data_IF_429675060614
#
_entry.id   IF_429675060614
#
_cell.length_a   1.000
_cell.length_b   1.000
_cell.length_c   1.000
_cell.angle_alpha   90.00
_cell.angle_beta   90.00
_cell.angle_gamma   90.00
#
_symmetry.space_group_name_H-M   'P 1'
#
loop_
_entity.id
_entity.type
_entity.pdbx_description
1 polymer ?
#
# COMPACT_ATOMS: atom_id res chain seq x y z
N UNK A 1 20.60 12.39 -53.93
CA UNK A 1 21.03 11.04 -53.73
C UNK A 1 21.15 10.68 -51.74
N UNK A 2 20.26 9.74 -51.30
CA UNK A 2 20.75 9.32 -50.13
C UNK A 2 21.75 8.89 -49.71
N UNK A 3 22.92 8.18 -50.88
CA UNK A 3 24.42 8.07 -50.63
C UNK A 3 24.93 9.14 -49.93
N UNK A 4 24.92 10.38 -50.38
CA UNK A 4 25.27 11.95 -50.08
C UNK A 4 24.91 12.19 -48.65
N UNK A 5 24.02 11.97 -47.98
CA UNK A 5 23.83 11.72 -46.61
C UNK A 5 24.99 11.87 -45.95
N UNK A 6 25.46 10.23 -46.32
CA UNK A 6 26.85 9.98 -45.84
C UNK A 6 27.80 10.37 -45.33
N UNK A 7 28.19 11.86 -45.96
CA UNK A 7 28.94 12.96 -46.35
C UNK A 7 28.44 14.05 -45.48
N UNK A 8 27.44 13.98 -44.73
CA UNK A 8 26.33 15.03 -43.86
C UNK A 8 26.20 14.25 -42.70
N UNK A 9 27.44 13.83 -41.67
CA UNK A 9 26.92 12.80 -40.72
C UNK A 9 26.39 13.82 -39.17
N UNK A 10 26.43 15.61 -39.19
CA UNK A 10 26.18 16.36 -38.00
C UNK A 10 25.57 16.90 -38.29
N UNK A 11 25.51 17.13 -39.70
CA UNK A 11 24.16 18.36 -39.84
C UNK A 11 22.95 17.94 -40.86
N UNK A 12 21.92 19.10 -40.59
CA UNK A 12 21.30 18.79 -41.65
C UNK A 12 21.26 19.50 -43.12
N UNK A 13 21.65 20.13 -43.12
CA UNK A 13 22.33 20.44 -44.73
C UNK A 13 24.12 20.63 -44.68
N UNK A 14 24.74 20.77 -45.93
CA UNK A 14 26.16 21.13 -46.26
C UNK A 14 26.30 21.54 -47.57
N UNK A 15 27.59 21.90 -47.63
CA UNK A 15 27.97 22.49 -49.09
C UNK A 15 28.80 21.86 -49.88
N UNK A 16 28.54 21.28 -51.33
CA UNK A 16 29.24 20.70 -52.24
C UNK A 16 30.44 21.82 -53.05
N UNK A 17 31.60 21.65 -53.48
CA UNK A 17 32.00 22.55 -54.34
C UNK A 17 32.69 21.89 -55.20
N UNK A 18 31.76 22.15 -56.46
CA UNK A 18 31.87 21.14 -57.53
C UNK A 18 33.08 22.35 -58.81
N UNK A 19 34.15 21.77 -58.89
CA UNK A 19 35.03 22.37 -59.71
C UNK A 19 35.29 21.99 -60.87
N UNK A 20 34.75 22.31 -62.01
CA UNK A 20 35.23 22.32 -63.46
C UNK A 20 36.71 22.83 -63.85
N UNK A 21 37.34 22.07 -64.50
CA UNK A 21 38.80 22.46 -64.71
C UNK A 21 38.68 22.15 -66.25
N UNK A 22 39.37 22.74 -67.07
CA UNK A 22 39.24 22.88 -68.59
C UNK A 22 40.43 22.45 -68.92
N UNK A 23 41.22 21.49 -70.14
CA UNK A 23 42.24 21.45 -70.52
C UNK A 23 42.33 21.59 -72.14
N UNK A 24 43.12 21.98 -72.30
CA UNK A 24 43.84 21.73 -73.69
C UNK A 24 44.97 20.76 -74.14
N UNK A 25 44.94 19.81 -74.16
CA UNK A 25 45.73 18.47 -74.32
C UNK A 25 45.72 17.66 -72.69
N UNK A 26 47.30 18.13 -72.19
CA UNK A 26 47.24 17.75 -71.16
C UNK A 26 47.37 18.78 -70.07
N UNK A 27 47.51 20.29 -70.72
CA UNK A 27 47.63 21.44 -70.07
C UNK A 27 46.26 22.22 -69.83
N UNK A 28 46.70 22.27 -68.08
CA UNK A 28 45.25 23.32 -67.45
C UNK A 28 45.29 24.40 -67.91
N UNK A 29 44.28 24.88 -68.52
CA UNK A 29 43.95 26.51 -69.01
C UNK A 29 43.01 27.12 -68.14
N UNK A 30 42.48 26.57 -66.84
CA UNK A 30 41.52 27.08 -66.15
C UNK A 30 40.85 26.44 -65.08
N UNK A 31 40.11 26.88 -64.49
CA UNK A 31 39.02 26.36 -63.20
C UNK A 31 38.05 27.26 -62.98
N UNK A 32 36.83 26.93 -63.03
CA UNK A 32 35.89 27.24 -62.37
C UNK A 32 34.85 26.74 -61.53
N UNK A 33 35.08 27.00 -60.12
CA UNK A 33 33.92 26.65 -59.26
C UNK A 33 32.43 27.17 -59.01
N UNK A 34 31.40 26.28 -58.59
CA UNK A 34 30.24 26.19 -58.06
C UNK A 34 29.92 25.60 -56.79
N UNK A 35 29.34 26.20 -55.97
CA UNK A 35 28.64 25.86 -54.79
C UNK A 35 27.17 25.02 -55.01
N UNK A 36 27.03 23.89 -54.34
CA UNK A 36 25.86 23.64 -54.37
C UNK A 36 25.04 23.10 -52.95
N UNK A 37 24.44 23.50 -52.49
CA UNK A 37 23.83 23.18 -51.45
C UNK A 37 22.98 21.79 -51.58
N UNK A 38 23.35 21.16 -50.38
CA UNK A 38 23.00 19.90 -49.88
C UNK A 38 22.09 19.29 -48.84
N UNK A 39 20.87 19.03 -48.63
CA UNK A 39 19.80 19.32 -47.85
C UNK A 39 19.87 17.57 -47.31
N UNK A 40 19.73 16.93 -45.93
CA UNK A 40 19.54 15.58 -46.04
C UNK A 40 18.46 15.55 -45.57
N UNK A 41 17.35 14.76 -46.29
CA UNK A 41 16.04 14.79 -46.64
C UNK A 41 15.11 14.23 -44.92
N UNK A 42 14.31 14.86 -44.87
CA UNK A 42 14.03 15.10 -43.10
C UNK A 42 13.13 13.24 -42.42
N UNK A 43 13.24 12.34 -43.66
CA UNK A 43 13.11 11.17 -43.52
C UNK A 43 13.93 10.31 -43.11
N UNK A 44 15.61 10.88 -43.20
CA UNK A 44 16.46 10.47 -42.94
C UNK A 44 16.88 10.42 -41.22
N UNK A 45 16.36 9.73 -40.28
CA UNK A 45 16.29 9.59 -39.10
C UNK A 45 16.71 8.69 -38.36
N UNK A 46 17.21 8.47 -37.15
CA UNK A 46 17.93 7.54 -36.41
C UNK A 46 16.88 6.39 -35.99
N UNK A 47 16.95 4.74 -35.81
CA UNK A 47 16.20 4.24 -35.48
C UNK A 47 16.11 3.44 -33.91
N UNK A 48 15.43 2.86 -33.70
CA UNK A 48 14.81 2.01 -32.35
C UNK A 48 14.61 0.74 -33.06
N UNK A 49 15.15 -0.78 -32.80
CA UNK A 49 14.51 -1.84 -32.77
C UNK A 49 13.44 -2.11 -32.20
N UNK A 50 13.46 -2.04 -30.85
CA UNK A 50 13.05 -1.89 -29.61
C UNK A 50 12.98 -1.57 -28.38
N UNK A 51 12.25 -1.13 -27.56
CA UNK A 51 12.27 -0.87 -26.06
C UNK A 51 11.52 -2.64 -25.31
N UNK A 52 12.44 -2.64 -24.32
CA UNK A 52 12.55 -4.04 -23.84
C UNK A 52 12.41 -3.87 -22.09
N UNK A 53 11.42 -4.67 -21.40
CA UNK A 53 11.37 -4.31 -19.82
C UNK A 53 11.26 -5.73 -19.08
N UNK A 54 12.30 -5.78 -18.06
CA UNK A 54 12.81 -6.98 -17.84
C UNK A 54 12.33 -6.37 -16.08
N UNK A 55 11.63 -7.40 -15.43
CA UNK A 55 11.58 -7.50 -13.84
C UNK A 55 13.00 -7.47 -13.13
N UNK A 56 13.39 -6.81 -11.93
CA UNK A 56 14.31 -6.99 -11.37
C UNK A 56 14.16 -7.46 -10.18
N UNK A 57 14.23 -8.74 -9.70
CA UNK A 57 14.23 -9.30 -8.88
C UNK A 57 14.09 -8.91 -6.81
N UNK A 58 13.82 -9.20 -6.54
CA UNK A 58 13.90 -8.35 -4.82
C UNK A 58 13.04 -9.12 -4.14
N UNK A 59 12.01 -7.98 -3.56
CA UNK A 59 11.25 -8.62 -2.54
C UNK A 59 10.46 -9.70 -3.18
N UNK A 60 9.92 -9.60 -4.18
CA UNK A 60 8.76 -10.48 -4.85
C UNK A 60 9.18 -11.66 -5.48
N UNK A 61 8.88 -12.70 -5.08
CA UNK A 61 9.61 -14.08 -5.42
C UNK A 61 9.38 -13.70 -6.87
N UNK A 62 10.73 -14.55 -7.98
CA UNK A 62 10.90 -14.60 -8.93
C UNK A 62 10.23 -15.46 -9.87
N UNK A 63 9.18 -16.88 -8.81
CA UNK A 63 8.05 -17.84 -9.44
C UNK A 63 6.30 -17.42 -9.72
N UNK A 64 6.53 -15.82 -8.80
CA UNK A 64 5.09 -15.18 -9.31
C UNK A 64 5.01 -14.52 -10.24
N UNK A 65 6.33 -14.64 -11.47
CA UNK A 65 6.09 -13.54 -12.45
C UNK A 65 5.46 -12.49 -12.71
N UNK A 66 4.98 -11.70 -11.77
CA UNK A 66 4.30 -10.48 -11.43
C UNK A 66 5.43 -9.16 -11.22
N UNK A 67 5.11 -7.76 -11.81
CA UNK A 67 5.39 -6.74 -11.40
C UNK A 67 4.08 -6.32 -10.29
N UNK A 68 5.04 -6.23 -8.79
CA UNK A 68 3.87 -5.59 -8.04
C UNK A 68 3.81 -4.46 -7.13
N UNK A 69 3.44 -3.88 -7.55
CA UNK A 69 3.20 -2.51 -6.74
C UNK A 69 3.72 -2.09 -5.22
N UNK A 70 4.72 -1.24 -5.49
CA UNK A 70 5.72 -0.59 -4.24
C UNK A 70 6.45 -1.68 -3.91
N UNK A 71 6.97 -3.28 -4.71
CA UNK A 71 7.38 -4.25 -4.84
C UNK A 71 8.52 -4.49 -5.50
N UNK A 72 8.34 -4.36 -7.02
CA UNK A 72 8.82 -4.52 -8.02
C UNK A 72 9.43 -3.08 -8.32
N UNK A 73 10.51 -3.46 -9.43
CA UNK A 73 11.51 -2.53 -10.39
C UNK A 73 11.47 -3.21 -11.61
N UNK A 74 11.72 -2.05 -12.61
CA UNK A 74 12.12 -2.85 -14.21
C UNK A 74 13.11 -2.03 -14.35
N UNK A 75 13.77 -2.75 -15.10
CA UNK A 75 14.61 -2.49 -16.11
C UNK A 75 14.89 -2.36 -17.12
N UNK A 76 15.02 -0.98 -18.14
CA UNK A 76 14.02 -0.76 -19.50
C UNK A 76 15.65 -0.92 -20.59
N UNK A 77 15.43 -1.28 -21.40
CA UNK A 77 16.43 -1.48 -22.38
C UNK A 77 16.50 -0.64 -23.90
N UNK A 78 16.88 0.25 -24.38
CA UNK A 78 16.97 0.56 -25.84
C UNK A 78 17.72 -0.65 -26.61
N UNK A 79 17.02 -1.42 -27.33
CA UNK A 79 17.91 -2.26 -28.58
C UNK A 79 17.86 -1.51 -29.45
N UNK A 80 18.75 -1.94 -30.08
CA UNK A 80 19.35 -1.70 -31.88
C UNK A 80 18.94 -0.38 -32.47
N UNK A 81 19.76 1.01 -31.52
CA UNK A 81 19.62 1.85 -31.97
C UNK A 81 20.70 2.37 -32.54
N UNK A 82 20.26 3.11 -33.68
CA UNK A 82 21.61 3.30 -34.85
C UNK A 82 20.89 4.59 -35.75
N UNK A 83 22.41 4.81 -35.74
CA UNK A 83 21.80 6.40 -36.62
C UNK A 83 21.59 5.66 -37.95
N UNK A 84 20.98 7.00 -38.94
CA UNK A 84 20.95 6.95 -40.43
C UNK A 84 21.73 7.49 -41.27
N UNK A 85 22.69 6.83 -42.42
CA UNK A 85 23.50 7.30 -43.88
C UNK A 85 24.49 8.18 -42.76
N UNK A 86 25.25 7.24 -41.73
CA UNK A 86 26.52 7.99 -41.47
C UNK A 86 26.75 8.70 -39.99
N UNK A 87 25.10 9.12 -39.57
CA UNK A 87 24.90 10.06 -38.10
C UNK A 87 25.07 8.78 -37.29
N UNK A 88 25.44 9.44 -35.79
CA UNK A 88 25.84 8.86 -34.96
C UNK A 88 24.36 8.57 -33.48
N UNK A 89 24.46 8.23 -32.38
CA UNK A 89 23.56 8.21 -32.07
C UNK A 89 24.26 9.42 -30.52
N UNK A 90 23.12 10.23 -30.42
CA UNK A 90 23.50 11.19 -29.64
C UNK A 90 23.24 11.39 -28.13
N UNK A 91 21.88 11.03 -28.25
CA UNK A 91 20.82 11.25 -26.93
C UNK A 91 20.25 10.29 -26.90
N UNK A 92 19.71 9.81 -25.83
CA UNK A 92 18.66 8.54 -25.64
C UNK A 92 17.14 9.08 -24.72
N UNK A 93 16.12 8.65 -24.62
CA UNK A 93 15.19 9.04 -23.92
C UNK A 93 13.99 7.75 -23.69
N UNK A 94 13.75 7.68 -22.64
CA UNK A 94 13.15 6.66 -21.97
C UNK A 94 12.51 7.70 -20.77
N UNK A 95 11.08 7.33 -21.16
CA UNK A 95 9.66 8.22 -20.15
C UNK A 95 8.66 6.98 -19.88
N UNK A 96 8.31 7.41 -18.85
CA UNK A 96 6.83 6.75 -18.67
C UNK A 96 7.07 6.43 -16.98
N UNK A 97 5.42 6.07 -16.82
CA UNK A 97 4.97 5.74 -15.15
C UNK A 97 5.91 6.59 -14.23
N UNK A 98 6.68 8.26 -14.49
CA UNK A 98 6.43 9.28 -13.64
C UNK A 98 8.05 8.71 -13.68
N UNK A 99 8.82 8.24 -14.17
CA UNK A 99 10.42 8.02 -14.50
C UNK A 99 10.67 8.37 -15.81
N UNK A 100 11.91 8.52 -15.97
CA UNK A 100 12.48 9.37 -16.72
C UNK A 100 14.10 8.63 -17.02
N UNK A 101 14.76 8.85 -18.05
CA UNK A 101 16.13 8.38 -18.45
C UNK A 101 16.96 8.74 -19.55
N UNK A 102 18.03 8.97 -19.66
CA UNK A 102 18.91 10.07 -20.83
C UNK A 102 19.99 8.79 -21.19
N UNK A 103 20.07 7.33 -20.63
CA UNK A 103 21.08 6.51 -21.42
C UNK A 103 20.00 5.20 -22.02
N UNK A 104 20.89 4.77 -22.44
CA UNK A 104 20.42 3.11 -23.53
C UNK A 104 19.46 2.46 -22.49
N UNK A 105 19.90 2.66 -20.95
CA UNK A 105 18.50 1.44 -19.85
C UNK A 105 18.11 2.47 -19.19
N UNK A 106 17.18 2.11 -18.73
CA UNK A 106 16.56 3.03 -17.39
C UNK A 106 16.61 1.84 -15.90
N UNK A 107 16.62 1.98 -14.94
CA UNK A 107 16.34 1.08 -13.87
C UNK A 107 15.46 2.28 -13.03
N UNK A 108 14.25 1.89 -12.97
CA UNK A 108 13.59 2.53 -12.68
C UNK A 108 13.34 2.52 -10.54
N UNK A 109 12.94 3.27 -9.64
CA UNK A 109 12.96 2.99 -8.40
C UNK A 109 11.05 1.86 -8.30
N UNK A 110 11.26 1.83 -7.08
CA UNK A 110 9.48 0.77 -6.98
C UNK A 110 8.66 1.40 -7.86
N UNK A 111 7.88 0.64 -8.44
CA UNK A 111 6.62 0.75 -8.98
C UNK A 111 5.72 1.35 -7.84
N UNK A 112 5.13 2.19 -7.93
CA UNK A 112 4.27 3.08 -7.13
C UNK A 112 2.51 2.94 -7.36
N UNK A 113 2.38 2.87 -9.21
CA UNK A 113 1.07 2.85 -9.62
C UNK A 113 1.18 1.74 -10.06
N UNK A 114 -0.11 0.71 -10.23
CA UNK A 114 -0.65 -0.66 -10.28
C UNK A 114 -1.45 0.13 -11.72
N UNK A 115 -1.75 -1.12 -12.15
CA UNK A 115 -2.20 -1.12 -13.74
C UNK A 115 -1.53 -1.44 -14.70
N UNK A 116 -2.38 -0.89 -15.93
CA UNK A 116 -1.05 -0.68 -17.31
C UNK A 116 -0.50 0.37 -17.20
N UNK A 117 1.26 0.05 -17.18
CA UNK A 117 2.19 0.93 -17.14
C UNK A 117 2.68 1.18 -18.70
N UNK A 118 2.94 1.97 -19.23
CA UNK A 118 3.72 2.20 -20.80
C UNK A 118 4.90 3.06 -20.59
N UNK A 119 5.88 2.43 -20.90
CA UNK A 119 7.38 3.06 -20.87
C UNK A 119 7.63 3.36 -22.71
N UNK A 120 7.90 4.53 -22.94
CA UNK A 120 8.12 5.04 -24.36
C UNK A 120 9.98 5.72 -24.13
N UNK A 121 10.41 5.30 -25.72
CA UNK A 121 11.85 5.74 -25.63
C UNK A 121 11.93 6.30 -27.41
N UNK A 122 12.65 6.89 -27.60
CA UNK A 122 13.56 7.70 -28.59
C UNK A 122 14.74 7.99 -28.38
N UNK A 123 15.27 8.09 -30.05
CA UNK A 123 16.63 8.47 -29.63
C UNK A 123 16.88 10.24 -30.36
N UNK A 124 18.17 10.38 -30.18
CA UNK A 124 18.13 11.75 -31.54
C UNK A 124 19.71 11.35 -31.86
N UNK A 125 20.22 11.90 -32.99
CA UNK A 125 21.04 11.45 -33.67
C UNK A 125 22.07 12.77 -33.67
N UNK A 126 23.06 12.50 -34.27
CA UNK A 126 23.94 13.76 -34.11
C UNK A 126 23.77 15.24 -35.41
N UNK A 127 22.68 14.83 -36.39
CA UNK A 127 22.17 15.64 -36.67
C UNK A 127 21.02 16.00 -36.20
N UNK A 128 20.70 15.90 -34.81
CA UNK A 128 19.55 16.71 -34.08
C UNK A 128 18.60 16.21 -34.08
N UNK A 129 17.89 14.66 -35.19
CA UNK A 129 17.27 14.10 -35.73
C UNK A 129 16.75 13.10 -34.43
N UNK A 130 15.31 13.15 -34.30
CA UNK A 130 14.75 11.85 -33.05
C UNK A 130 14.21 10.82 -34.40
N UNK A 131 14.22 9.82 -33.36
CA UNK A 131 13.94 8.60 -33.74
C UNK A 131 12.24 8.31 -34.05
N UNK A 132 11.16 7.36 -34.86
CA UNK A 132 10.30 7.28 -34.39
C UNK A 132 9.91 6.65 -32.76
N UNK A 133 8.85 6.45 -32.36
CA UNK A 133 9.08 6.27 -30.63
C UNK A 133 9.11 4.51 -31.01
N UNK A 134 9.85 4.16 -29.88
CA UNK A 134 9.70 2.20 -29.40
C UNK A 134 8.74 2.29 -27.95
N UNK A 135 7.37 1.50 -27.51
CA UNK A 135 7.01 1.16 -26.43
C UNK A 135 6.92 0.14 -25.96
N UNK A 136 6.87 -0.31 -24.81
CA UNK A 136 6.71 -1.56 -23.84
C UNK A 136 5.45 -0.98 -23.24
N UNK A 137 4.75 -2.29 -22.84
CA UNK A 137 3.78 -2.10 -21.43
C UNK A 137 3.81 -3.27 -20.36
N UNK A 138 3.79 -2.78 -19.58
CA UNK A 138 3.83 -3.69 -18.37
C UNK A 138 2.67 -3.61 -18.04
N UNK A 139 1.94 -4.88 -16.67
CA UNK A 139 0.81 -4.79 -16.42
C UNK A 139 1.22 -5.33 -14.58
N UNK A 140 1.47 -4.53 -13.56
CA UNK A 140 1.67 -4.04 -12.36
C UNK A 140 0.03 -4.32 -11.22
N UNK A 141 0.68 -5.52 -10.54
CA UNK A 141 -0.39 -5.56 -9.81
C UNK A 141 -0.58 -5.18 -8.54
N UNK A 142 -1.44 -4.44 -8.36
CA UNK A 142 -1.84 -3.83 -7.00
C UNK A 142 -1.57 -4.63 -5.88
N UNK A 143 -1.41 -3.63 -4.86
CA UNK A 143 -0.43 -4.34 -3.30
C UNK A 143 -0.70 -3.46 -2.23
N UNK A 144 -1.38 -3.54 -1.06
CA UNK A 144 -1.51 -3.12 0.09
C UNK A 144 -1.10 -4.12 1.06
N UNK A 145 -0.49 -3.89 2.38
CA UNK A 145 -0.07 -4.60 3.23
C UNK A 145 -1.23 -5.15 4.05
N UNK A 146 -1.04 -6.16 4.63
CA UNK A 146 -2.15 -6.52 5.07
C UNK A 146 -2.89 -5.90 6.49
N UNK A 147 -4.67 -5.71 6.94
CA UNK A 147 -4.60 -4.35 7.85
C UNK A 147 -5.81 -5.31 8.04
N UNK A 148 -5.84 -4.39 9.55
CA UNK A 148 -7.26 -5.12 10.50
C UNK A 148 -8.30 -4.13 10.24
N UNK A 149 -9.23 -4.45 10.37
CA UNK A 149 -10.91 -3.92 10.08
C UNK A 149 -11.54 -3.94 11.52
N UNK A 150 -11.56 -4.35 12.11
CA UNK A 150 -11.93 -4.83 13.90
C UNK A 150 -11.14 -6.24 13.81
N UNK A 151 -11.12 -6.01 15.53
CA UNK A 151 -11.05 -7.17 16.85
C UNK A 151 -12.28 -6.92 17.33
N UNK A 152 -12.50 -8.74 18.20
CA UNK A 152 -13.63 -8.66 19.47
C UNK A 152 -12.98 -10.25 19.72
N UNK A 153 -12.46 -10.02 20.94
CA UNK A 153 -12.47 -10.84 22.03
C UNK A 153 -12.81 -10.74 23.71
N UNK A 154 -13.61 -11.75 23.46
CA UNK A 154 -14.72 -12.12 24.66
C UNK A 154 -14.32 -13.70 25.74
N UNK A 155 -14.77 -13.23 26.73
CA UNK A 155 -14.91 -14.92 27.13
C UNK A 155 -15.85 -15.62 27.09
N UNK A 156 -15.71 -16.68 26.79
CA UNK A 156 -16.28 -17.86 26.34
C UNK A 156 -16.25 -19.61 26.93
N UNK A 157 -17.82 -20.51 26.84
CA UNK A 157 -17.09 -21.76 27.20
C UNK A 157 -16.64 -22.02 25.53
N UNK A 158 -16.62 -23.58 26.29
CA UNK A 158 -15.66 -24.81 25.25
C UNK A 158 -16.51 -24.59 23.54
N UNK A 159 -17.70 -24.39 23.80
CA UNK A 159 -18.44 -24.16 22.56
C UNK A 159 -18.73 -23.27 21.99
N UNK A 160 -18.15 -22.20 22.28
CA UNK A 160 -18.10 -20.36 21.52
C UNK A 160 -18.95 -19.63 22.76
N UNK A 161 -20.08 -19.98 23.11
CA UNK A 161 -21.11 -19.75 23.70
C UNK A 161 -20.29 -18.34 24.77
N UNK A 162 -20.85 -17.35 24.57
CA UNK A 162 -20.33 -16.18 25.43
C UNK A 162 -20.65 -16.26 27.07
N UNK A 163 -19.82 -16.31 27.67
CA UNK A 163 -19.86 -16.01 29.17
C UNK A 163 -18.66 -15.81 29.87
N UNK A 164 -19.28 -14.58 30.86
CA UNK A 164 -18.01 -14.00 31.44
C UNK A 164 -17.11 -15.11 32.41
N UNK A 165 -17.96 -15.80 32.86
CA UNK A 165 -17.09 -17.01 33.94
C UNK A 165 -16.06 -18.09 32.95
N UNK A 166 -16.36 -17.94 31.43
CA UNK A 166 -15.73 -18.73 29.99
C UNK A 166 -14.54 -18.79 30.74
N UNK A 167 -13.47 -20.15 30.26
CA UNK A 167 -12.35 -20.62 30.22
C UNK A 167 -11.50 -20.29 28.98
N UNK A 168 -12.83 -20.28 27.98
CA UNK A 168 -12.23 -20.01 27.12
C UNK A 168 -11.87 -18.41 26.17
N UNK A 169 -11.47 -18.33 25.12
CA UNK A 169 -11.65 -17.34 24.19
C UNK A 169 -11.84 -17.26 23.40
N UNK A 170 -13.38 -16.31 22.87
CA UNK A 170 -14.11 -16.22 21.25
C UNK A 170 -13.58 -15.01 20.89
N UNK A 171 -13.04 -14.87 19.67
CA UNK A 171 -12.45 -13.96 18.84
C UNK A 171 -13.11 -14.24 17.68
N UNK A 172 -13.88 -12.36 17.11
CA UNK A 172 -13.94 -11.97 15.90
C UNK A 172 -13.15 -11.59 14.67
N UNK A 173 -12.46 -11.69 14.22
CA UNK A 173 -11.65 -10.98 13.74
C UNK A 173 -11.74 -10.11 11.50
N UNK A 174 -11.51 -8.73 11.79
CA UNK A 174 -12.05 -8.78 10.28
C UNK A 174 -10.60 -8.24 10.23
N UNK A 175 -10.66 -8.20 8.37
CA UNK A 175 -9.22 -8.42 7.97
C UNK A 175 -9.32 -7.96 6.32
N UNK A 176 -8.08 -7.55 5.75
CA UNK A 176 -8.00 -7.68 4.52
C UNK A 176 -6.42 -7.84 3.85
N UNK A 177 -6.13 -8.36 2.93
CA UNK A 177 -4.77 -8.06 2.82
C UNK A 177 -5.10 -8.65 0.54
N UNK A 178 -3.91 -8.35 0.02
CA UNK A 178 -3.58 -8.02 -1.26
C UNK A 178 -3.65 -9.48 -1.85
N UNK A 179 -4.07 -10.04 -2.40
CA UNK A 179 -4.24 -11.91 -2.53
C UNK A 179 -2.63 -11.77 -4.08
N UNK A 180 -2.27 -10.63 -4.53
CA UNK A 180 -1.78 -10.72 -5.96
C UNK A 180 -1.81 -11.61 -7.10
N UNK A 181 -3.25 -11.75 -7.65
CA UNK A 181 -3.66 -12.52 -8.60
C UNK A 181 -3.52 -14.31 -7.97
N UNK A 182 -3.47 -14.45 -6.29
CA UNK A 182 -3.28 -15.74 -5.43
C UNK A 182 -2.55 -16.16 -5.20
N UNK A 183 -1.06 -15.03 -5.82
CA UNK A 183 0.22 -15.76 -5.45
C UNK A 183 0.65 -15.27 -4.08
N UNK A 184 0.26 -14.08 -3.81
CA UNK A 184 0.48 -13.91 -1.87
C UNK A 184 -0.72 -14.59 -1.35
N UNK A 185 0.15 -15.81 -0.12
CA UNK A 185 -0.61 -16.18 0.90
C UNK A 185 -0.27 -15.28 2.23
N UNK A 186 -2.04 -15.11 3.31
CA UNK A 186 -1.74 -14.42 4.44
C UNK A 186 -1.44 -16.04 5.31
N UNK A 187 -0.69 -16.03 6.40
CA UNK A 187 -0.66 -16.45 7.72
C UNK A 187 -1.49 -15.51 8.80
N UNK A 188 -2.06 -16.34 9.44
CA UNK A 188 -3.19 -16.18 10.63
C UNK A 188 -3.05 -16.45 12.01
N UNK A 189 -2.19 -15.89 12.92
CA UNK A 189 -1.53 -16.59 14.01
C UNK A 189 -2.11 -15.66 15.19
N UNK A 190 -2.61 -16.81 16.29
CA UNK A 190 -3.20 -15.77 17.64
C UNK A 190 -2.47 -16.29 18.79
N UNK A 191 -2.22 -15.39 20.09
CA UNK A 191 -1.20 -15.29 20.88
C UNK A 191 -1.95 -14.35 21.96
N UNK A 192 -1.93 -15.83 23.29
CA UNK A 192 -2.34 -15.10 24.77
C UNK A 192 -1.38 -14.79 25.86
N UNK A 193 -1.41 -14.02 26.60
CA UNK A 193 -0.82 -14.01 27.89
C UNK A 193 -1.33 -13.57 29.07
N UNK A 194 -1.19 -13.84 30.28
CA UNK A 194 -1.59 -13.08 31.40
C UNK A 194 -1.60 -11.86 31.54
N UNK A 195 -1.70 -10.45 31.85
CA UNK A 195 -1.55 -9.41 31.98
C UNK A 195 -0.06 -8.79 32.25
N UNK A 196 0.09 -10.04 33.46
CA UNK A 196 1.24 -9.43 35.06
C UNK A 196 2.74 -10.05 33.83
N UNK A 197 2.06 -11.49 33.02
CA UNK A 197 3.51 -12.33 32.68
C UNK A 197 4.39 -11.87 30.87
N UNK A 198 5.40 -12.05 30.91
CA UNK A 198 6.42 -11.42 29.94
C UNK A 198 6.11 -11.96 28.11
N UNK A 199 5.96 -13.88 28.74
CA UNK A 199 5.68 -14.43 27.96
C UNK A 199 4.39 -14.53 27.17
N UNK A 200 4.70 -14.87 25.92
CA UNK A 200 3.35 -14.99 24.91
C UNK A 200 3.20 -16.53 24.84
N UNK A 201 1.84 -17.08 25.07
CA UNK A 201 1.35 -18.32 24.55
C UNK A 201 1.02 -18.79 23.67
N UNK A 202 1.21 -19.60 22.25
CA UNK A 202 0.43 -19.99 21.41
C UNK A 202 -0.48 -20.27 21.48
N UNK A 203 -1.61 -19.52 20.61
CA UNK A 203 -3.33 -20.07 21.06
C UNK A 203 -3.43 -21.18 19.78
N UNK A 204 -2.61 -21.51 19.09
CA UNK A 204 -2.40 -22.58 18.36
C UNK A 204 -3.29 -22.80 17.24
N UNK A 205 -4.26 -21.26 16.52
CA UNK A 205 -5.28 -21.36 16.06
C UNK A 205 -4.99 -20.52 14.64
N UNK A 206 -4.96 -20.91 13.21
CA UNK A 206 -5.51 -19.76 12.58
C UNK A 206 -6.96 -19.48 12.39
N UNK A 207 -6.87 -18.78 11.73
CA UNK A 207 -8.33 -17.94 11.72
C UNK A 207 -8.52 -16.89 10.06
N UNK A 208 -10.02 -17.35 9.59
CA UNK A 208 -10.34 -16.53 8.57
C UNK A 208 -10.57 -15.28 8.64
N UNK A 209 -11.25 -13.91 8.10
CA UNK A 209 -12.16 -12.89 8.36
C UNK A 209 -13.06 -13.17 8.75
N UNK A 210 -13.76 -12.46 9.52
CA UNK A 210 -15.08 -12.61 9.69
C UNK A 210 -15.58 -13.81 10.12
N UNK A 211 -14.47 -14.50 10.54
CA UNK A 211 -14.75 -16.51 11.41
C UNK A 211 -14.85 -16.03 12.16
N UNK A 212 -15.95 -16.14 13.60
CA UNK A 212 -15.27 -16.32 14.65
C UNK A 212 -14.69 -17.81 14.98
N UNK A 213 -14.15 -18.18 16.09
CA UNK A 213 -12.73 -18.92 16.55
C UNK A 213 -12.78 -18.72 18.06
N UNK A 214 -12.66 -19.94 18.47
CA UNK A 214 -12.17 -20.38 19.91
C UNK A 214 -11.05 -21.06 20.24
N UNK A 215 -10.31 -20.24 21.74
CA UNK A 215 -9.23 -20.88 22.29
C UNK A 215 -9.07 -20.71 23.54
N UNK A 216 -8.31 -21.23 23.65
CA UNK A 216 -7.36 -20.96 25.38
C UNK A 216 -7.82 -22.38 26.34
N UNK A 217 -8.54 -23.84 25.46
CA UNK A 217 -8.24 -24.97 25.71
C UNK A 217 -8.78 -24.55 27.60
N UNK A 218 -9.55 -24.21 27.94
CA UNK A 218 -9.99 -24.38 29.16
C UNK A 218 -8.95 -23.75 30.37
N UNK A 219 -7.60 -23.39 29.80
CA UNK A 219 -7.15 -22.65 30.63
C UNK A 219 -6.90 -20.84 30.81
N UNK A 220 -7.36 -20.72 30.35
CA UNK A 220 -8.13 -18.93 30.50
C UNK A 220 -8.55 -18.78 32.09
N UNK A 221 -8.27 -18.40 33.32
CA UNK A 221 -8.31 -18.38 34.53
C UNK A 221 -9.19 -17.12 34.26
N UNK A 222 -10.74 -17.35 35.29
CA UNK A 222 -11.61 -16.43 35.30
C UNK A 222 -10.78 -15.04 36.48
N UNK A 223 -9.83 -14.98 37.12
CA UNK A 223 -9.02 -14.28 38.18
C UNK A 223 -8.29 -13.43 37.62
N UNK A 224 -8.22 -13.59 36.10
CA UNK A 224 -6.60 -12.60 35.83
C UNK A 224 -7.61 -12.31 34.15
N UNK A 225 -6.85 -10.89 34.21
CA UNK A 225 -6.93 -10.24 32.72
C UNK A 225 -5.63 -11.07 32.06
N UNK A 226 -6.14 -11.22 30.45
CA UNK A 226 -5.07 -11.49 29.41
C UNK A 226 -4.92 -10.37 28.33
N UNK A 227 -3.64 -10.66 27.90
CA UNK A 227 -3.52 -9.38 26.25
C UNK A 227 -3.53 -11.10 25.85
N UNK A 228 -4.71 -10.39 24.21
CA UNK A 228 -4.79 -11.24 23.06
C UNK A 228 -3.95 -10.64 22.14
N UNK A 229 -3.43 -11.35 21.03
CA UNK A 229 -2.37 -10.41 20.04
C UNK A 229 -3.04 -11.47 18.87
N UNK A 230 -3.63 -10.92 17.69
CA UNK A 230 -3.85 -11.54 16.31
C UNK A 230 -2.43 -10.91 15.49
N UNK A 231 -2.04 -11.94 14.59
CA UNK A 231 -0.77 -11.57 14.05
C UNK A 231 -1.00 -11.80 12.48
N UNK A 232 -1.48 -11.15 11.69
CA UNK A 232 -1.27 -11.51 10.00
C UNK A 232 -0.39 -11.37 9.12
N UNK A 233 0.40 -12.01 8.59
CA UNK A 233 1.51 -11.68 8.03
C UNK A 233 1.34 -12.65 6.39
N UNK A 234 1.56 -11.68 5.58
CA UNK A 234 1.60 -12.31 4.22
C UNK A 234 3.44 -12.40 3.68
N UNK A 235 3.80 -12.41 2.20
CA UNK A 235 4.94 -12.55 1.92
C UNK A 235 5.71 -11.32 2.05
N UNK A 236 5.41 -9.81 2.38
CA UNK A 236 6.54 -8.83 1.92
C UNK A 236 5.76 -7.90 3.65
N UNK A 237 4.81 -8.43 4.73
CA UNK A 237 4.89 -7.99 5.75
C UNK A 237 3.89 -8.23 6.76
N UNK A 238 4.18 -8.04 8.10
CA UNK A 238 3.37 -8.69 9.08
C UNK A 238 2.70 -7.63 10.06
N UNK A 239 1.44 -7.66 10.79
CA UNK A 239 0.82 -6.53 11.27
C UNK A 239 0.03 -7.07 12.44
N UNK A 240 0.12 -6.59 13.77
CA UNK A 240 -0.50 -7.38 14.62
C UNK A 240 -1.58 -6.36 15.30
N UNK A 241 -2.63 -6.54 15.85
CA UNK A 241 -3.50 -6.01 17.15
C UNK A 241 -3.53 -6.99 18.43
N UNK A 242 -3.49 -6.12 19.33
CA UNK A 242 -3.56 -6.38 20.78
C UNK A 242 -4.93 -6.38 21.06
N UNK A 243 -5.57 -6.47 22.29
CA UNK A 243 -6.83 -6.27 22.84
C UNK A 243 -6.61 -7.20 24.82
N UNK A 244 -7.43 -6.56 25.18
CA UNK A 244 -7.65 -7.25 26.93
C UNK A 244 -8.70 -7.78 26.54
N UNK A 245 -8.56 -8.68 27.40
CA UNK A 245 -9.47 -9.69 27.77
C UNK A 245 -9.65 -9.88 29.63
N UNK A 246 -10.88 -9.04 30.23
CA UNK A 246 -11.21 -8.80 31.65
C UNK A 246 -11.17 -10.18 32.56
N UNK A 247 -10.99 -9.74 33.51
CA UNK A 247 -11.24 -10.96 34.20
C UNK A 247 -12.85 -10.69 34.53
N UNK A 248 -13.04 -12.06 35.01
CA UNK A 248 -15.24 -12.54 35.24
C UNK A 248 -15.75 -11.43 35.59
N UNK A 249 -14.99 -10.80 36.81
CA UNK A 249 -15.93 -9.77 37.49
C UNK A 249 -15.11 -8.95 37.70
N UNK A 250 -15.11 -7.78 37.25
CA UNK A 250 -14.87 -6.45 37.50
C UNK A 250 -15.63 -5.51 38.17
N UNK A 251 -14.68 -5.37 39.65
CA UNK A 251 -15.35 -4.78 40.62
C UNK A 251 -15.30 -3.44 40.37
N UNK A 252 -14.05 -2.72 39.70
CA UNK A 252 -14.01 -1.43 39.60
C UNK A 252 -12.84 -1.28 38.54
N UNK A 253 -13.28 -0.26 37.47
CA UNK A 253 -12.56 -0.13 36.47
C UNK A 253 -11.99 1.36 36.39
N UNK A 254 -11.29 1.74 35.59
CA UNK A 254 -10.62 2.72 35.48
C UNK A 254 -10.34 3.17 34.10
N UNK A 255 -10.94 4.28 33.83
CA UNK A 255 -10.93 4.35 31.83
C UNK A 255 -9.51 4.90 31.99
N UNK A 256 -8.87 4.32 30.73
CA UNK A 256 -7.79 4.62 30.07
C UNK A 256 -7.45 6.25 30.12
N UNK A 257 -6.27 6.51 30.63
CA UNK A 257 -6.02 7.98 30.85
C UNK A 257 -6.89 8.90 32.31
N UNK A 258 -7.30 7.65 33.29
CA UNK A 258 -8.10 8.48 34.50
C UNK A 258 -9.01 9.23 34.08
N UNK A 259 -10.13 9.58 32.97
CA UNK A 259 -11.23 9.98 32.91
C UNK A 259 -12.34 9.48 33.34
N UNK A 260 -12.62 8.13 34.08
CA UNK A 260 -13.76 7.81 34.23
C UNK A 260 -13.36 6.27 35.15
N UNK A 261 -14.62 6.36 35.75
CA UNK A 261 -14.55 5.01 36.74
C UNK A 261 -15.57 4.59 36.34
N UNK A 262 -15.86 2.74 36.34
CA UNK A 262 -17.34 2.39 36.21
C UNK A 262 -17.01 1.05 37.68
N UNK A 263 -18.25 0.56 38.07
CA UNK A 263 -18.35 -0.48 38.99
C UNK A 263 -19.08 -1.44 38.76
N UNK A 264 -18.85 -2.67 38.63
CA UNK A 264 -19.62 -4.07 38.23
C UNK A 264 -19.02 -3.96 36.52
N UNK A 265 -18.37 -3.17 36.32
CA UNK A 265 -18.41 -2.90 34.25
C UNK A 265 -16.95 -2.45 34.13
N UNK A 266 -16.83 -2.55 33.29
CA UNK A 266 -15.27 -1.79 32.23
C UNK A 266 -16.04 -0.03 32.34
N UNK A 267 -15.18 0.35 32.31
CA UNK A 267 -15.54 2.21 32.02
C UNK A 267 -15.46 2.71 30.46
N UNK A 268 -16.31 2.92 30.17
CA UNK A 268 -16.74 3.31 28.74
C UNK A 268 -16.62 4.76 27.93
N UNK A 269 -17.11 5.73 29.38
CA UNK A 269 -17.19 6.90 28.74
C UNK A 269 -16.31 7.96 29.67
N UNK A 270 -15.92 8.72 29.17
CA UNK A 270 -14.98 10.02 30.06
C UNK A 270 -15.97 10.78 30.39
N UNK A 271 -15.43 10.79 32.07
CA UNK A 271 -15.86 12.30 32.97
C UNK A 271 -17.19 11.46 33.38
N UNK A 272 -16.92 10.25 33.72
CA UNK A 272 -18.25 9.39 34.48
C UNK A 272 -18.14 8.52 35.31
N UNK A 273 -19.03 8.17 35.87
CA UNK A 273 -19.08 7.39 37.17
C UNK A 273 -20.11 6.42 36.81
N UNK A 274 -19.74 5.15 36.10
CA UNK A 274 -20.86 3.79 35.34
C UNK A 274 -20.77 2.87 36.75
N UNK A 275 -22.07 2.38 36.53
CA UNK A 275 -22.15 1.37 37.45
C UNK A 275 -23.26 0.46 36.55
N UNK A 276 -22.66 -0.88 36.32
CA UNK A 276 -23.55 -2.12 35.69
C UNK A 276 -24.76 -1.92 36.25
N UNK A 277 -25.34 -2.25 35.53
CA UNK A 277 -27.34 -2.63 35.32
C UNK A 277 -27.39 -3.61 36.67
N UNK A 278 -26.56 -4.72 36.64
CA UNK A 278 -26.92 -5.79 38.00
C UNK A 278 -26.54 -5.12 39.57
N UNK A 279 -26.02 -3.98 39.52
CA UNK A 279 -25.80 -3.57 40.61
C UNK A 279 -26.79 -2.61 41.60
N UNK A 280 -26.85 -2.76 42.48
CA UNK A 280 -27.53 -1.76 43.33
C UNK A 280 -26.47 -0.61 44.40
N UNK A 281 -26.68 0.33 43.97
CA UNK A 281 -26.82 1.55 44.60
C UNK A 281 -26.95 2.02 45.92
N UNK A 282 -26.47 1.54 46.86
CA UNK A 282 -26.79 2.14 48.57
C UNK A 282 -26.27 3.64 48.96
N UNK A 283 -27.27 4.29 49.35
CA UNK A 283 -26.66 5.74 50.36
C UNK A 283 -27.44 5.84 51.33
N UNK A 284 -26.56 5.92 51.98
CA UNK A 284 -27.30 5.95 53.91
C UNK A 284 -28.14 4.60 53.91
N UNK A 285 -27.27 3.56 53.58
CA UNK A 285 -28.58 2.29 53.77
C UNK A 285 -29.48 1.74 52.89
N UNK A 286 -29.97 2.66 52.06
CA UNK A 286 -31.63 2.64 51.50
C UNK A 286 -30.65 2.29 49.65
N UNK A 287 -31.42 2.36 49.31
CA UNK A 287 -31.33 1.61 47.57
C UNK A 287 -31.23 3.14 47.13
N UNK A 288 -30.67 3.67 45.74
CA UNK A 288 -30.16 4.88 45.39
C UNK A 288 -32.02 5.35 45.01
N UNK A 289 -32.75 4.58 43.86
CA UNK A 289 -33.48 4.57 43.56
C UNK A 289 -34.83 5.05 44.96
N UNK A 290 -34.74 4.55 45.95
CA UNK A 290 -35.46 4.52 46.95
C UNK A 290 -35.34 6.23 47.89
N UNK A 291 -34.01 6.18 47.52
CA UNK A 291 -33.56 7.04 48.28
C UNK A 291 -33.77 8.78 47.52
N UNK A 292 -33.68 8.37 45.97
CA UNK A 292 -34.03 9.59 45.01
C UNK A 292 -35.84 9.77 45.19
N UNK A 293 -36.66 8.40 45.37
CA UNK A 293 -38.18 8.89 45.27
C UNK A 293 -38.06 9.21 47.30
N UNK A 294 -37.83 9.05 48.12
CA UNK A 294 -37.95 9.74 49.48
C UNK A 294 -37.61 11.33 48.86
N UNK A 295 -36.23 11.78 48.87
CA UNK A 295 -35.82 13.05 48.25
C UNK A 295 -37.29 13.61 47.84
N UNK A 296 -37.59 13.51 46.34
CA UNK A 296 -38.69 13.50 45.74
C UNK A 296 -39.42 13.93 46.61
N UNK A 297 -40.20 12.97 47.19
CA UNK A 297 -41.30 13.50 48.51
C UNK A 297 -41.21 14.65 49.02
N UNK A 298 -39.72 14.96 49.55
CA UNK A 298 -39.48 15.82 50.87
C UNK A 298 -39.78 17.12 49.85
N UNK A 299 -38.81 17.15 48.49
CA UNK A 299 -39.08 18.19 47.57
C UNK A 299 -40.30 18.62 47.41
N UNK A 300 -41.26 17.40 46.99
CA UNK A 300 -42.75 18.06 46.47
C UNK A 300 -43.64 16.93 46.81
N UNK A 301 -44.12 17.56 48.17
CA UNK A 301 -45.02 17.11 49.37
C UNK A 301 -46.32 16.87 48.26
N UNK A 302 -46.92 15.83 49.02
CA UNK A 302 -48.41 15.23 48.50
C UNK A 302 -49.45 16.41 48.23
N UNK A 303 -49.75 16.97 47.34
CA UNK A 303 -50.57 17.72 46.40
C UNK A 303 -49.79 19.08 45.70
N UNK A 304 -48.38 18.98 45.41
CA UNK A 304 -47.95 19.56 44.42
C UNK A 304 -48.14 19.79 43.22
N UNK A 305 -48.28 20.53 41.57
CA UNK A 305 -48.15 19.78 40.73
C UNK A 305 -47.08 19.40 40.16
N UNK A 306 -47.40 18.31 39.62
CA UNK A 306 -46.15 17.66 38.87
C UNK A 306 -46.21 18.19 37.41
N UNK A 307 -45.41 18.98 36.97
CA UNK A 307 -45.13 19.38 35.61
C UNK A 307 -44.72 18.28 34.84
N UNK A 308 -44.93 17.59 34.22
CA UNK A 308 -44.16 16.32 33.44
C UNK A 308 -43.68 16.95 31.66
N UNK A 309 -42.64 17.58 32.36
CA UNK A 309 -41.96 18.23 30.45
C UNK A 309 -41.96 16.84 29.59
N UNK A 310 -42.67 16.00 29.36
CA UNK A 310 -42.55 14.98 28.19
C UNK A 310 -42.37 15.68 26.97
N UNK A 311 -41.26 15.88 26.14
CA UNK A 311 -40.95 16.05 25.01
C UNK A 311 -41.28 14.72 24.25
N UNK A 312 -42.18 15.18 23.67
CA UNK A 312 -42.81 13.95 23.03
C UNK A 312 -41.66 14.07 21.10
N UNK A 313 -40.77 13.50 21.15
CA UNK A 313 -40.30 13.40 20.06
C UNK A 313 -39.93 11.67 19.53
#
# INVERSE_FOLDING_TARGET
SLSLANQIPNATSGTCTITCTTYNGNTNIGSKTCTLSLSVPASVKPTISSLTASRIDGEVPSTWGLYVQTKSKVKLTINGAAGSYGSTIKSYSITGGGYSGSASTLTTGFLNNSGTITFKATVTDSRGRVSAEASVSITVTAYSSPYFNSSLSQRCLSDGTLDDDGTYIHALVSFGYSTCSGKNTLKTSGQYKQVSAEQWTDAGVTFASNTAFTYGKGQISTETSYDVRYTLEDAFSSISVQEIVSTAAVVMDFKSGGKGVAIGKVSERDNTFEVAENWDVKVYGMLLKEYIQQFAKTMYPVGSIYMSTKSTN
#
